data_IF_378102314053
#
_entry.id   IF_378102314053
#
_cell.length_a   1.000
_cell.length_b   1.000
_cell.length_c   1.000
_cell.angle_alpha   90.00
_cell.angle_beta   90.00
_cell.angle_gamma   90.00
#
_symmetry.space_group_name_H-M   'P 1'
#
loop_
_entity.id
_entity.type
_entity.pdbx_description
1 polymer ?
#
# COMPACT_ATOMS: atom_id res chain seq x y z
N UNK A 1 -47.07 5.49 10.02
CA UNK A 1 -45.99 5.39 10.02
C UNK A 1 -45.33 4.41 9.53
N UNK A 2 -44.48 4.94 8.46
CA UNK A 2 -43.51 3.72 7.57
C UNK A 2 -43.37 2.83 8.16
N UNK A 3 -43.41 1.42 8.10
CA UNK A 3 -43.22 0.21 8.54
C UNK A 3 -41.29 0.07 7.82
N UNK A 4 -40.39 0.59 8.52
CA UNK A 4 -39.02 0.25 8.47
C UNK A 4 -38.89 -1.01 8.75
N UNK A 5 -39.13 -2.06 7.78
CA UNK A 5 -38.49 -3.20 7.14
C UNK A 5 -37.14 -3.71 8.27
N UNK A 6 -36.91 -5.30 8.09
CA UNK A 6 -36.23 -5.46 9.11
C UNK A 6 -34.30 -4.83 9.15
N UNK A 7 -34.06 -4.42 10.09
CA UNK A 7 -32.29 -3.85 9.78
C UNK A 7 -31.73 -4.88 9.48
N UNK A 8 -30.93 -4.66 8.42
CA UNK A 8 -29.54 -5.39 7.97
C UNK A 8 -28.90 -6.03 9.01
N UNK A 9 -28.07 -6.91 9.04
CA UNK A 9 -26.91 -7.55 10.23
C UNK A 9 -25.61 -6.61 10.27
N UNK A 10 -24.98 -6.86 11.10
CA UNK A 10 -23.78 -5.73 11.23
C UNK A 10 -22.75 -6.76 9.95
N UNK A 11 -23.19 -8.07 9.69
CA UNK A 11 -22.33 -9.10 9.33
C UNK A 11 -22.81 -8.72 7.83
N UNK A 12 -23.85 -8.74 7.14
CA UNK A 12 -24.43 -8.61 6.04
C UNK A 12 -23.88 -6.99 5.60
N UNK A 13 -23.67 -5.86 6.04
CA UNK A 13 -23.25 -4.27 6.15
C UNK A 13 -21.81 -4.87 5.92
N UNK A 14 -21.05 -5.65 6.70
CA UNK A 14 -19.66 -5.93 6.67
C UNK A 14 -19.44 -6.49 4.78
N UNK A 15 -20.31 -7.14 4.58
CA UNK A 15 -20.09 -7.92 3.04
C UNK A 15 -20.25 -7.55 2.00
N UNK A 16 -21.19 -6.02 2.23
CA UNK A 16 -21.52 -5.19 1.26
C UNK A 16 -20.35 -4.44 1.17
N UNK A 17 -19.96 -3.87 2.67
CA UNK A 17 -18.85 -2.65 2.74
C UNK A 17 -17.36 -3.71 1.35
N UNK A 18 -17.43 -5.30 1.68
CA UNK A 18 -16.25 -5.33 1.20
C UNK A 18 -16.27 -5.58 -0.35
N UNK A 19 -17.37 -6.08 -0.64
CA UNK A 19 -17.89 -5.94 -2.40
C UNK A 19 -17.66 -4.26 -2.55
N UNK A 20 -18.22 -3.34 -2.34
CA UNK A 20 -18.01 -2.00 -2.24
C UNK A 20 -16.30 -1.82 -3.09
N UNK A 21 -15.22 -2.13 -2.11
CA UNK A 21 -14.29 -1.84 -2.22
C UNK A 21 -13.30 -2.44 -2.82
N UNK A 22 -14.01 -3.92 -2.99
CA UNK A 22 -13.62 -4.59 -4.17
C UNK A 22 -13.67 -3.88 -5.69
N UNK A 23 -15.06 -3.87 -6.00
CA UNK A 23 -15.80 -3.09 -7.38
C UNK A 23 -15.19 -1.83 -7.33
N UNK A 24 -14.62 -1.05 -6.44
CA UNK A 24 -13.51 0.55 -6.88
C UNK A 24 -12.57 0.18 -7.35
N UNK A 25 -11.77 -1.03 -7.24
CA UNK A 25 -10.36 -0.85 -7.57
C UNK A 25 -10.66 -1.89 -9.45
N UNK A 26 -9.70 -1.13 -10.04
CA UNK A 26 -9.88 -1.59 -11.61
C UNK A 26 -8.79 -2.89 -11.68
N UNK A 27 -9.47 -4.08 -12.35
CA UNK A 27 -8.28 -5.26 -12.09
C UNK A 27 -7.18 -5.23 -12.57
N UNK A 28 -6.87 -4.16 -13.08
CA UNK A 28 -5.16 -4.18 -13.70
C UNK A 28 -4.43 -3.60 -12.24
N UNK A 29 -5.46 -2.89 -11.51
CA UNK A 29 -4.70 -2.37 -10.08
C UNK A 29 -4.56 -3.54 -9.07
N UNK A 30 -5.85 -4.18 -8.73
CA UNK A 30 -5.52 -5.61 -8.11
C UNK A 30 -4.23 -6.29 -8.31
N UNK A 31 -4.19 -6.36 -10.00
CA UNK A 31 -2.54 -7.31 -10.23
C UNK A 31 -1.67 -6.32 -9.84
N UNK A 32 -1.82 -5.27 -9.96
CA UNK A 32 -0.32 -4.32 -9.05
C UNK A 32 0.17 -4.24 -8.05
N UNK A 33 -1.27 -4.70 -7.19
CA UNK A 33 -1.33 -4.65 -5.97
C UNK A 33 -0.58 -5.93 -5.32
N UNK A 34 -1.00 -7.44 -5.71
CA UNK A 34 -0.80 -8.34 -5.97
C UNK A 34 1.02 -8.48 -5.93
N UNK A 35 1.64 -8.19 -6.91
CA UNK A 35 2.81 -7.49 -6.86
C UNK A 35 3.45 -6.94 -5.87
N UNK A 36 2.80 -6.00 -5.33
CA UNK A 36 3.27 -4.87 -4.10
C UNK A 36 3.45 -6.05 -3.22
N UNK A 37 2.59 -6.75 -2.87
CA UNK A 37 2.21 -7.74 -1.79
C UNK A 37 3.68 -9.19 -1.80
N UNK A 38 3.89 -9.46 -3.06
CA UNK A 38 4.99 -10.05 -3.53
C UNK A 38 5.97 -9.65 -2.98
N UNK A 39 6.50 -8.31 -3.23
CA UNK A 39 7.75 -7.76 -3.46
C UNK A 39 7.78 -7.12 -1.99
N UNK A 40 6.74 -7.11 -0.85
CA UNK A 40 7.19 -7.68 0.45
C UNK A 40 7.32 -8.51 1.04
N UNK A 41 6.95 -9.31 0.27
CA UNK A 41 7.55 -11.04 1.10
C UNK A 41 8.42 -11.36 0.70
N UNK A 42 8.96 -11.28 -0.78
CA UNK A 42 10.14 -11.51 -1.34
C UNK A 42 11.74 -10.31 -0.17
N UNK A 43 11.27 -9.14 -0.23
CA UNK A 43 11.71 -8.43 0.88
C UNK A 43 12.01 -8.97 2.14
N UNK A 44 10.94 -9.51 3.14
CA UNK A 44 10.70 -10.24 4.10
C UNK A 44 11.77 -11.70 4.05
N UNK A 45 11.59 -11.83 3.18
CA UNK A 45 12.56 -13.53 2.84
C UNK A 45 13.92 -13.03 3.25
N UNK A 46 14.56 -12.11 2.10
CA UNK A 46 15.87 -11.70 2.18
C UNK A 46 16.43 -10.79 3.48
N UNK A 47 15.41 -10.16 4.15
CA UNK A 47 16.22 -9.94 5.32
C UNK A 47 15.70 -10.50 6.70
N UNK A 48 15.55 -11.87 6.55
CA UNK A 48 15.03 -12.70 7.64
C UNK A 48 13.64 -12.28 8.08
N UNK A 49 13.11 -11.65 8.10
CA UNK A 49 11.84 -10.61 8.58
C UNK A 49 11.09 -11.93 8.96
N UNK A 50 9.88 -11.58 10.10
CA UNK A 50 8.85 -12.38 10.64
C UNK A 50 7.53 -12.36 9.48
N UNK A 51 7.07 -13.41 8.47
CA UNK A 51 6.26 -13.65 8.20
C UNK A 51 5.08 -13.25 8.61
N UNK A 52 4.02 -11.79 8.73
CA UNK A 52 2.94 -11.96 9.39
C UNK A 52 2.47 -10.56 8.71
N UNK A 53 0.60 -10.40 8.79
CA UNK A 53 0.16 -9.89 8.04
C UNK A 53 -0.06 -8.85 8.29
N UNK A 54 0.49 -7.86 9.49
CA UNK A 54 0.99 -6.77 10.03
C UNK A 54 2.41 -5.88 9.63
N UNK A 55 2.73 -4.53 9.32
CA UNK A 55 3.92 -4.16 8.51
C UNK A 55 4.06 -3.33 9.85
N UNK A 56 5.02 -3.06 10.41
CA UNK A 56 5.41 -1.91 11.31
C UNK A 56 5.88 -0.65 10.29
N UNK A 57 5.70 0.53 10.87
CA UNK A 57 6.07 1.61 10.25
C UNK A 57 7.32 1.86 9.60
N UNK A 58 8.26 1.16 10.92
CA UNK A 58 9.89 0.57 10.26
C UNK A 58 10.11 -0.17 9.57
N UNK A 59 9.34 -1.56 9.35
CA UNK A 59 9.66 -1.91 8.27
C UNK A 59 9.24 -1.11 7.30
N UNK A 60 8.02 -1.04 7.03
CA UNK A 60 7.49 0.20 5.77
C UNK A 60 8.69 1.19 4.86
N UNK A 61 9.35 1.73 5.91
CA UNK A 61 10.25 2.86 6.02
C UNK A 61 11.96 2.01 5.22
N UNK A 62 11.83 0.55 5.74
CA UNK A 62 13.37 -0.12 5.07
C UNK A 62 12.72 -0.49 3.68
N UNK A 63 11.72 -0.87 3.80
CA UNK A 63 10.76 -1.54 2.45
C UNK A 63 11.12 -0.57 1.59
N UNK A 64 10.50 0.72 1.77
CA UNK A 64 10.65 1.97 0.95
C UNK A 64 11.87 2.52 0.41
N UNK A 65 12.81 2.35 1.23
CA UNK A 65 14.38 2.79 1.08
C UNK A 65 15.18 1.71 0.27
N UNK A 66 14.88 0.36 0.52
CA UNK A 66 14.94 -1.21 -0.40
C UNK A 66 14.71 -0.72 -1.87
N UNK A 67 12.95 -0.34 -2.38
CA UNK A 67 12.85 -0.02 -3.35
C UNK A 67 13.63 0.94 -3.77
N UNK A 68 13.62 2.13 -3.13
CA UNK A 68 14.49 3.08 -3.87
C UNK A 68 15.99 3.12 -4.26
N UNK A 69 16.66 1.93 -3.20
CA UNK A 69 18.16 1.46 -4.28
C UNK A 69 18.08 0.79 -5.36
N UNK A 70 16.52 -0.34 -4.98
CA UNK A 70 16.47 -0.65 -6.71
C UNK A 70 16.10 0.09 -7.82
N UNK A 71 16.01 1.52 -7.25
CA UNK A 71 15.89 2.40 -8.79
C UNK A 71 14.82 2.49 -8.94
N UNK A 72 13.66 1.84 -8.48
CA UNK A 72 12.34 1.73 -8.54
C UNK A 72 11.31 3.42 -8.48
N UNK A 73 10.82 3.86 -9.71
CA UNK A 73 10.46 5.31 -9.29
C UNK A 73 9.50 5.36 -8.34
N UNK A 74 9.11 6.65 -8.19
CA UNK A 74 8.54 6.97 -6.58
C UNK A 74 6.79 6.72 -6.98
N UNK A 75 6.37 6.93 -7.96
CA UNK A 75 4.92 6.67 -8.51
C UNK A 75 4.87 5.05 -8.37
N UNK A 76 5.71 4.07 -8.59
CA UNK A 76 5.44 2.79 -8.51
C UNK A 76 5.55 2.17 -7.24
N UNK A 77 6.34 2.91 -6.22
CA UNK A 77 6.93 2.79 -5.01
C UNK A 77 5.56 3.28 -4.08
N UNK A 78 5.29 4.74 -4.30
CA UNK A 78 3.45 4.93 -3.77
C UNK A 78 2.59 3.51 -3.94
N UNK A 79 2.38 3.33 -5.23
CA UNK A 79 1.61 2.49 -5.64
C UNK A 79 1.70 1.29 -5.22
N UNK A 80 2.49 0.47 -4.72
CA UNK A 80 3.18 -0.41 -4.07
C UNK A 80 2.56 -0.05 -2.69
N UNK A 81 2.94 0.44 -1.84
CA UNK A 81 2.75 0.68 -1.07
C UNK A 81 1.02 1.61 -0.36
N UNK A 82 0.53 2.16 -1.26
CA UNK A 82 -1.37 1.92 -1.86
C UNK A 82 -1.72 0.45 -1.48
N UNK A 83 -0.92 -0.51 -2.25
CA UNK A 83 -2.03 -1.44 -2.95
C UNK A 83 -1.05 -2.44 -1.31
N UNK A 84 -0.10 -2.44 -0.49
CA UNK A 84 -0.47 -2.87 0.98
C UNK A 84 -1.61 -2.69 1.67
N UNK A 85 -1.79 -1.19 1.40
CA UNK A 85 -2.62 -0.73 2.65
C UNK A 85 -4.22 -1.30 2.22
N UNK A 86 -4.16 -1.23 1.07
CA UNK A 86 -5.45 -1.70 0.62
C UNK A 86 -5.62 -3.54 0.70
N UNK A 87 -4.42 -4.30 0.79
CA UNK A 87 -4.40 -5.45 1.41
C UNK A 87 -4.63 -5.40 2.91
N UNK A 88 -4.28 -4.76 3.55
CA UNK A 88 -4.30 -4.81 5.06
C UNK A 88 -5.50 -3.98 5.86
N UNK A 89 -6.45 -3.24 4.86
CA UNK A 89 -7.64 -2.66 5.53
C UNK A 89 -8.60 -4.00 5.21
N UNK A 90 -8.55 -4.96 3.89
CA UNK A 90 -9.31 -5.44 3.63
C UNK A 90 -9.01 -6.49 4.64
N UNK A 91 -8.08 -6.91 5.28
CA UNK A 91 -7.78 -7.84 6.81
C UNK A 91 -7.98 -7.31 7.77
N UNK A 92 -8.49 -5.95 7.91
CA UNK A 92 -8.92 -5.20 9.28
C UNK A 92 -7.06 -5.23 10.28
N UNK A 93 -6.46 -5.12 9.39
CA UNK A 93 -5.20 -5.13 10.28
C UNK A 93 -4.95 -3.53 10.27
N UNK A 94 -4.45 -3.26 10.98
CA UNK A 94 -3.75 -1.84 12.14
C UNK A 94 -2.98 -1.03 11.05
N UNK A 95 -3.68 -0.28 10.86
CA UNK A 95 -3.34 1.34 9.99
C UNK A 95 -1.76 1.90 10.37
N UNK A 96 -0.03 0.97 10.03
CA UNK A 96 1.03 1.50 9.81
C UNK A 96 0.90 2.87 8.52
N UNK A 97 -0.01 2.45 7.26
CA UNK A 97 0.43 2.86 5.89
C UNK A 97 0.29 4.38 5.66
N UNK A 98 -0.25 4.72 6.99
CA UNK A 98 -0.69 6.44 6.76
C UNK A 98 0.21 7.06 7.96
N UNK A 99 1.30 6.50 8.70
CA UNK A 99 2.04 7.14 9.41
C UNK A 99 3.25 8.32 8.75
N UNK A 100 2.92 9.07 9.50
CA UNK A 100 3.82 10.34 9.24
C UNK A 100 5.01 10.23 8.47
N UNK A 101 5.70 9.55 9.32
CA UNK A 101 7.54 8.85 8.66
C UNK A 101 7.16 8.22 7.31
N UNK A 102 5.94 7.37 6.46
CA UNK A 102 5.78 6.65 5.64
C UNK A 102 5.64 7.55 4.89
N UNK A 103 4.54 8.84 5.17
CA UNK A 103 4.24 10.01 3.95
C UNK A 103 5.67 10.95 3.71
N UNK A 104 6.27 10.96 4.83
CA UNK A 104 7.46 11.78 4.40
C UNK A 104 8.69 11.13 3.44
N UNK A 105 8.51 9.65 3.64
CA UNK A 105 9.85 8.65 3.28
C UNK A 105 9.28 8.80 1.33
N UNK A 106 7.94 8.75 1.19
CA UNK A 106 7.66 8.75 -0.17
C UNK A 106 7.46 10.09 -0.40
N UNK A 107 7.83 11.31 0.60
CA UNK A 107 7.44 12.64 -0.47
C UNK A 107 9.13 12.68 -0.49
N UNK A 108 10.25 12.02 0.26
CA UNK A 108 11.56 12.64 -0.07
C UNK A 108 12.33 11.62 -1.28
N UNK A 109 11.38 10.74 -1.08
CA UNK A 109 11.92 10.01 -2.84
C UNK A 109 11.30 10.18 -3.82
N UNK A 110 10.16 11.38 -3.81
CA UNK A 110 9.76 11.65 -5.12
C UNK A 110 10.90 13.09 -5.46
N UNK A 111 11.48 13.67 -4.31
CA UNK A 111 11.78 14.87 -4.70
C UNK A 111 13.20 14.49 -5.34
N UNK A 112 14.19 13.67 -4.27
CA UNK A 112 14.98 12.61 -4.82
C UNK A 112 15.37 12.22 -6.53
N UNK A 113 13.95 11.83 -6.87
CA UNK A 113 13.88 11.27 -8.15
C UNK A 113 13.64 12.26 -9.47
N UNK A 114 13.48 13.71 -9.04
CA UNK A 114 13.23 15.16 -9.34
C UNK A 114 14.59 15.61 -9.84
N UNK A 115 15.86 15.50 -8.51
CA UNK A 115 17.07 15.74 -9.01
C UNK A 115 17.90 15.12 -9.78
N UNK A 116 17.57 13.75 -9.64
CA UNK A 116 18.03 12.59 -10.60
C UNK A 116 17.95 13.06 -12.27
N UNK A 117 16.92 13.86 -12.66
CA UNK A 117 16.44 14.44 -13.87
C UNK A 117 16.67 15.58 -14.38
N UNK A 118 17.46 16.79 -13.22
CA UNK A 118 17.99 17.62 -13.71
C UNK A 118 19.44 17.84 -14.38
N UNK A 119 19.73 16.33 -13.64
CA UNK A 119 21.15 16.16 -14.15
C UNK A 119 21.86 16.08 -15.70
N UNK A 120 20.35 15.61 -16.38
CA UNK A 120 20.47 14.89 -17.96
C UNK A 120 19.53 15.93 -19.31
N UNK A 121 19.31 17.48 -18.51
CA UNK A 121 19.30 18.08 -19.64
C UNK A 121 20.69 18.45 -20.70
N UNK A 122 20.76 17.91 -21.89
CA UNK A 122 22.10 18.39 -22.67
C UNK A 122 21.40 20.22 -23.31
N UNK A 123 22.24 20.99 -22.55
CA UNK A 123 22.31 22.20 -23.96
C UNK A 123 22.85 22.09 -24.96
#
# INVERSE_FOLDING_TARGET
MPDKGPRPSLEYLTGIARDLIFNSTFNKTINTYSVALKKLCEFRELYNLHKRWSVLDQELLNFITYLATQKMPATTVTTYISGIAYAHNLKQVNETIKSFIVVKALEGLRRKTGELRQTYEPQ
#
